data_IF_802701758936
#
_entry.id   IF_802701758936
#
_cell.length_a   1.000
_cell.length_b   1.000
_cell.length_c   1.000
_cell.angle_alpha   90.00
_cell.angle_beta   90.00
_cell.angle_gamma   90.00
#
_symmetry.space_group_name_H-M   'P 1'
#
loop_
_entity.id
_entity.type
_entity.pdbx_description
1 polymer ?
#
# COMPACT_ATOMS: atom_id res chain seq x y z
N UNK A 1 21.47 -30.36 -31.46
CA UNK A 1 21.35 -28.46 -31.40
C UNK A 1 21.94 -28.72 -29.19
N UNK A 2 22.53 -28.67 -29.07
CA UNK A 2 23.47 -28.88 -27.81
C UNK A 2 24.78 -28.78 -27.50
N UNK A 3 24.97 -27.31 -26.81
CA UNK A 3 26.19 -26.13 -26.51
C UNK A 3 25.64 -25.43 -26.02
N UNK A 4 24.49 -24.71 -25.60
CA UNK A 4 24.29 -23.70 -25.22
C UNK A 4 24.17 -23.82 -23.74
N UNK A 5 23.87 -25.23 -23.31
CA UNK A 5 23.36 -25.36 -21.72
C UNK A 5 24.06 -25.41 -20.49
N UNK A 6 25.64 -25.22 -20.58
CA UNK A 6 26.46 -25.68 -19.98
C UNK A 6 27.16 -24.50 -18.57
N UNK A 7 26.55 -23.45 -19.39
CA UNK A 7 27.49 -22.15 -18.35
C UNK A 7 27.09 -21.13 -17.22
N UNK A 8 25.17 -22.03 -17.06
CA UNK A 8 24.80 -21.14 -15.60
C UNK A 8 24.56 -22.12 -14.80
N UNK A 9 24.87 -23.41 -15.06
CA UNK A 9 24.53 -24.66 -13.77
C UNK A 9 25.11 -24.05 -12.14
N UNK A 10 24.76 -23.73 -10.90
CA UNK A 10 25.16 -23.12 -10.11
C UNK A 10 25.79 -24.81 -9.31
N UNK A 11 26.92 -24.59 -8.19
CA UNK A 11 27.58 -25.46 -7.89
C UNK A 11 26.72 -27.11 -7.39
N UNK A 12 25.66 -26.80 -7.32
CA UNK A 12 24.85 -27.73 -6.83
C UNK A 12 23.61 -27.91 -8.04
N UNK A 13 23.93 -28.18 -9.28
CA UNK A 13 23.71 -29.18 -10.79
C UNK A 13 22.57 -28.37 -11.02
N UNK A 14 21.56 -27.77 -10.46
CA UNK A 14 20.27 -26.77 -11.10
C UNK A 14 20.66 -25.67 -11.35
N UNK A 15 19.58 -24.76 -11.96
CA UNK A 15 19.42 -23.39 -12.31
C UNK A 15 18.04 -22.92 -11.15
N UNK A 16 18.34 -21.81 -11.26
CA UNK A 16 17.14 -21.14 -10.40
C UNK A 16 15.72 -21.58 -11.38
N UNK A 17 16.07 -21.36 -12.27
CA UNK A 17 14.82 -21.14 -13.36
C UNK A 17 14.25 -23.26 -13.38
N UNK A 18 15.16 -23.56 -13.62
CA UNK A 18 14.81 -25.26 -13.57
C UNK A 18 14.30 -25.55 -12.27
N UNK A 19 14.23 -25.19 -11.11
CA UNK A 19 13.30 -25.51 -10.19
C UNK A 19 12.47 -24.78 -9.96
N UNK A 20 12.17 -23.51 -10.52
CA UNK A 20 10.75 -22.60 -10.81
C UNK A 20 10.12 -23.19 -11.52
N UNK A 21 10.55 -24.03 -12.66
CA UNK A 21 10.25 -24.65 -13.74
C UNK A 21 8.97 -25.64 -13.31
N UNK A 22 10.05 -26.46 -12.69
CA UNK A 22 9.27 -27.65 -11.82
C UNK A 22 8.39 -27.10 -11.01
N UNK A 23 8.39 -26.22 -9.98
CA UNK A 23 7.40 -25.67 -8.87
C UNK A 23 6.45 -25.37 -9.46
N UNK A 24 6.49 -25.22 -11.23
CA UNK A 24 5.41 -24.32 -11.83
C UNK A 24 4.39 -25.39 -12.11
N UNK A 25 4.93 -26.86 -12.03
CA UNK A 25 3.81 -27.78 -12.43
C UNK A 25 3.28 -28.62 -11.49
N UNK A 26 1.77 -29.22 -11.54
CA UNK A 26 0.87 -29.51 -10.66
C UNK A 26 0.80 -31.22 -10.99
N UNK A 27 0.29 -31.52 -9.61
CA UNK A 27 0.00 -33.51 -10.00
C UNK A 27 0.74 -34.52 -10.46
N UNK A 28 -0.02 -34.76 -11.55
CA UNK A 28 0.74 -35.87 -12.05
C UNK A 28 1.68 -35.34 -13.32
N UNK A 29 1.59 -34.02 -14.06
CA UNK A 29 2.57 -33.65 -14.82
C UNK A 29 4.02 -33.04 -13.93
N UNK A 30 3.99 -32.73 -12.66
CA UNK A 30 4.49 -32.77 -11.34
C UNK A 30 5.59 -33.53 -11.12
N UNK A 31 4.56 -34.76 -11.14
CA UNK A 31 5.06 -36.18 -10.53
C UNK A 31 5.93 -36.47 -11.90
N UNK A 32 5.65 -36.54 -13.46
CA UNK A 32 6.65 -37.14 -14.42
C UNK A 32 7.68 -36.25 -14.58
N UNK A 33 7.88 -35.17 -13.89
CA UNK A 33 8.89 -34.71 -14.49
C UNK A 33 9.89 -34.84 -12.65
N UNK A 34 9.50 -34.95 -12.05
CA UNK A 34 10.44 -35.17 -10.88
C UNK A 34 11.02 -37.14 -11.17
N UNK A 35 10.09 -37.46 -12.43
CA UNK A 35 10.55 -38.76 -12.22
C UNK A 35 11.22 -38.91 -13.43
N UNK A 36 11.47 -37.92 -14.18
CA UNK A 36 12.42 -37.54 -15.44
C UNK A 36 13.37 -37.08 -14.99
N UNK A 37 13.66 -36.40 -13.99
CA UNK A 37 14.68 -35.75 -13.50
C UNK A 37 15.50 -36.76 -12.72
N UNK A 38 15.09 -37.97 -12.30
CA UNK A 38 15.88 -39.09 -11.31
C UNK A 38 14.89 -39.42 -9.93
N UNK A 39 13.80 -38.93 -10.08
CA UNK A 39 13.13 -39.28 -8.69
C UNK A 39 13.38 -38.08 -7.71
N UNK A 40 12.69 -37.93 -6.54
CA UNK A 40 13.83 -37.13 -5.59
C UNK A 40 14.68 -37.20 -4.56
N UNK A 41 15.59 -38.55 -4.68
CA UNK A 41 16.73 -38.93 -4.34
C UNK A 41 17.55 -38.60 -5.19
N UNK A 42 17.30 -38.38 -6.68
CA UNK A 42 18.52 -37.74 -7.27
C UNK A 42 18.74 -36.53 -7.52
N UNK A 43 17.32 -35.83 -7.07
CA UNK A 43 17.55 -34.29 -6.66
C UNK A 43 17.95 -33.78 -5.18
N UNK A 44 17.60 -34.73 -4.71
CA UNK A 44 18.49 -34.41 -3.43
C UNK A 44 20.40 -34.54 -3.88
N UNK A 45 20.85 -35.42 -3.97
CA UNK A 45 22.28 -36.11 -4.64
C UNK A 45 22.94 -34.57 -5.21
N UNK A 46 21.69 -34.28 -6.16
CA UNK A 46 22.22 -32.71 -6.68
C UNK A 46 22.65 -31.67 -5.89
N UNK A 47 21.57 -31.55 -5.50
CA UNK A 47 21.39 -29.84 -4.39
C UNK A 47 22.35 -30.48 -3.28
N UNK A 48 23.27 -31.92 -3.07
CA UNK A 48 24.33 -32.31 -2.09
C UNK A 48 23.68 -32.14 -0.72
N UNK A 49 22.50 -32.61 -0.79
CA UNK A 49 21.63 -32.64 0.72
C UNK A 49 21.20 -34.05 1.31
N UNK A 50 21.47 -34.59 2.25
CA UNK A 50 21.26 -36.11 2.48
C UNK A 50 19.36 -35.50 3.02
N UNK A 51 18.91 -36.86 2.13
CA UNK A 51 17.40 -37.21 2.65
C UNK A 51 16.94 -37.31 4.50
N UNK A 52 17.97 -37.71 5.06
CA UNK A 52 18.04 -37.70 6.32
C UNK A 52 18.66 -37.21 7.26
N UNK A 53 19.61 -36.63 7.28
CA UNK A 53 20.45 -35.71 7.99
C UNK A 53 20.76 -34.30 7.69
N UNK A 54 19.88 -33.78 6.13
CA UNK A 54 19.44 -32.28 6.67
C UNK A 54 20.71 -31.83 6.15
N UNK A 55 20.69 -30.43 6.00
CA UNK A 55 22.13 -29.91 5.42
C UNK A 55 23.14 -30.06 6.55
N UNK A 56 24.39 -29.74 6.38
CA UNK A 56 25.41 -29.46 7.01
C UNK A 56 25.40 -28.58 8.10
N UNK A 57 25.62 -28.15 9.15
CA UNK A 57 25.28 -26.80 10.41
C UNK A 57 26.17 -25.33 9.57
N UNK A 58 27.47 -26.10 8.56
CA UNK A 58 28.76 -25.39 8.89
C UNK A 58 28.33 -24.61 7.37
N UNK A 59 28.05 -22.97 7.40
CA UNK A 59 29.04 -21.59 6.16
C UNK A 59 28.12 -22.50 4.68
N UNK A 60 27.54 -23.44 4.29
CA UNK A 60 26.90 -23.34 3.28
C UNK A 60 25.29 -22.69 3.07
N UNK A 61 25.01 -22.03 4.11
CA UNK A 61 23.86 -21.04 3.89
C UNK A 61 23.87 -19.86 2.55
N UNK A 62 25.72 -18.85 3.46
CA UNK A 62 25.21 -18.04 2.56
C UNK A 62 25.68 -18.15 0.80
N UNK A 63 26.34 -19.56 0.57
CA UNK A 63 26.69 -20.00 -1.02
C UNK A 63 25.15 -20.14 -1.63
N UNK A 64 24.32 -20.50 -0.74
CA UNK A 64 22.73 -21.41 -1.29
C UNK A 64 21.92 -19.49 -1.80
N UNK A 65 22.16 -18.97 -0.46
CA UNK A 65 21.48 -17.70 -0.51
C UNK A 65 21.71 -16.83 -1.98
N UNK A 66 23.13 -16.97 -2.46
CA UNK A 66 23.80 -16.25 -3.44
C UNK A 66 23.16 -17.02 -4.98
N UNK A 67 23.33 -18.29 -4.96
CA UNK A 67 23.01 -19.47 -5.74
C UNK A 67 21.73 -19.21 -6.28
N UNK A 68 20.62 -19.01 -5.18
CA UNK A 68 19.15 -19.11 -5.38
C UNK A 68 18.38 -19.08 -4.94
N UNK A 69 18.40 -17.51 -3.92
CA UNK A 69 18.37 -16.22 -3.51
C UNK A 69 17.91 -16.49 -2.28
N UNK A 70 17.28 -15.59 -1.00
CA UNK A 70 17.08 -15.79 -0.23
C UNK A 70 15.36 -15.34 0.40
N UNK A 71 15.10 -16.66 1.42
CA UNK A 71 13.60 -16.55 1.68
C UNK A 71 13.16 -15.36 2.38
N UNK A 72 12.52 -14.16 1.52
CA UNK A 72 12.58 -12.91 1.58
C UNK A 72 12.04 -11.98 0.69
N UNK A 73 10.81 -11.58 0.44
CA UNK A 73 9.99 -10.59 -0.31
C UNK A 73 10.40 -9.35 0.52
N UNK A 74 11.07 -8.12 -0.43
CA UNK A 74 11.45 -6.76 0.06
C UNK A 74 10.07 -6.02 0.21
N UNK A 75 9.68 -5.84 1.16
CA UNK A 75 8.64 -4.83 1.19
C UNK A 75 9.32 -3.90 0.71
N UNK A 76 7.74 -3.14 -0.25
CA UNK A 76 7.74 -1.82 -0.77
C UNK A 76 8.77 -0.51 -0.12
N UNK A 77 9.52 0.53 -0.51
CA UNK A 77 10.23 1.11 0.10
C UNK A 77 9.57 1.92 0.91
N UNK A 78 9.71 2.19 2.50
CA UNK A 78 9.37 3.41 2.94
C UNK A 78 9.87 4.92 2.19
N UNK A 79 8.05 5.50 2.28
CA UNK A 79 8.47 6.85 2.05
C UNK A 79 9.11 7.92 2.51
N UNK A 80 9.97 8.46 1.81
CA UNK A 80 10.55 9.63 2.17
C UNK A 80 9.64 10.58 2.81
N UNK A 81 10.32 11.30 3.79
CA UNK A 81 9.28 12.50 4.91
C UNK A 81 9.47 13.73 3.89
N UNK A 82 10.24 13.71 2.48
CA UNK A 82 10.40 15.15 1.45
C UNK A 82 8.93 14.77 0.68
N UNK A 83 8.95 12.94 0.51
CA UNK A 83 7.48 12.45 -0.61
C UNK A 83 6.49 12.88 0.40
N UNK A 84 6.87 12.39 1.61
CA UNK A 84 5.21 12.36 2.43
C UNK A 84 4.62 14.58 2.75
N UNK A 85 5.86 14.92 2.66
CA UNK A 85 5.35 16.58 2.67
C UNK A 85 4.93 16.66 1.23
N UNK A 86 5.70 16.53 0.03
CA UNK A 86 5.03 16.56 -0.94
C UNK A 86 3.66 15.69 -1.73
N UNK A 87 3.09 14.67 -1.29
CA UNK A 87 1.84 14.51 -1.44
C UNK A 87 1.05 15.05 -0.48
N UNK A 88 1.40 15.76 0.91
CA UNK A 88 0.55 16.32 1.30
C UNK A 88 0.13 17.85 0.77
N UNK A 89 1.39 18.39 -0.19
CA UNK A 89 0.81 19.75 -0.65
C UNK A 89 0.22 19.53 -2.20
N UNK A 90 0.18 18.22 -2.40
CA UNK A 90 -1.07 18.06 -3.45
C UNK A 90 -2.31 17.65 -3.61
N UNK A 91 -2.73 17.97 -1.95
CA UNK A 91 -4.10 18.47 -1.48
C UNK A 91 -4.89 19.70 -1.82
N UNK A 92 -5.99 19.24 -2.51
CA UNK A 92 -6.63 20.62 -3.28
C UNK A 92 -7.28 21.68 -2.36
N UNK A 93 -7.23 21.92 -1.06
CA UNK A 93 -7.47 22.66 -0.33
C UNK A 93 -6.28 23.15 0.53
N UNK A 94 -5.50 22.61 0.52
CA UNK A 94 -4.07 22.95 0.87
C UNK A 94 -3.58 24.07 -0.58
N UNK A 95 -3.89 23.35 -1.59
CA UNK A 95 -3.42 23.90 -2.75
C UNK A 95 -4.34 25.58 -3.51
N UNK A 96 -5.38 25.41 -2.97
CA UNK A 96 -6.68 26.85 -2.94
C UNK A 96 -5.56 27.60 -2.13
N UNK A 97 -5.41 27.20 -0.94
CA UNK A 97 -5.11 28.19 0.15
C UNK A 97 -3.37 28.49 -0.30
N UNK A 98 -2.22 28.38 -0.87
CA UNK A 98 -1.59 28.78 -1.86
C UNK A 98 -2.09 29.62 -2.63
N UNK A 99 -2.66 29.51 -3.36
CA UNK A 99 -2.46 30.28 -4.71
C UNK A 99 -3.60 31.52 -4.51
N UNK A 100 -4.53 31.16 -3.50
CA UNK A 100 -5.49 32.61 -2.87
C UNK A 100 -5.06 33.98 -2.43
N UNK A 101 -4.07 33.43 -1.32
CA UNK A 101 -2.68 34.30 -0.93
C UNK A 101 -2.16 34.98 -1.96
N UNK A 102 -1.42 34.12 -2.45
CA UNK A 102 -0.03 34.56 -3.90
C UNK A 102 -1.43 35.64 -4.77
N UNK A 103 -1.96 35.19 -5.15
CA UNK A 103 -3.12 36.04 -6.27
C UNK A 103 -3.43 37.29 -5.48
N UNK A 104 -3.39 37.56 -4.14
CA UNK A 104 -4.30 38.99 -3.17
C UNK A 104 -3.20 39.50 -3.22
N UNK A 105 -1.69 39.30 -2.91
CA UNK A 105 -0.38 39.46 -2.85
C UNK A 105 0.31 40.11 -4.68
N UNK A 106 -0.19 39.68 -5.46
CA UNK A 106 0.42 40.15 -6.65
C UNK A 106 -0.79 40.99 -7.34
N UNK A 107 -2.04 41.16 -6.71
CA UNK A 107 -3.43 42.05 -7.14
C UNK A 107 -2.71 43.38 -6.24
N UNK A 108 -2.41 43.39 -4.85
CA UNK A 108 -1.90 44.32 -4.27
C UNK A 108 -0.73 44.79 -4.51
N UNK A 109 0.43 44.36 -5.12
CA UNK A 109 1.39 44.61 -5.67
C UNK A 109 1.42 45.68 -7.09
N UNK A 110 0.52 45.10 -8.02
CA UNK A 110 -0.42 45.32 -9.12
C UNK A 110 -0.61 46.66 -9.01
N UNK A 111 -1.98 46.82 -7.94
CA UNK A 111 -2.54 48.05 -7.41
C UNK A 111 -1.99 49.33 -7.09
N UNK A 112 -0.91 48.78 -6.59
CA UNK A 112 -0.36 49.97 -5.87
C UNK A 112 0.94 50.48 -6.97
N UNK A 113 1.18 49.42 -8.31
CA UNK A 113 2.09 50.32 -9.09
C UNK A 113 1.66 50.68 -10.19
N UNK A 114 0.58 50.18 -10.53
CA UNK A 114 -0.29 50.71 -11.38
C UNK A 114 -1.78 51.71 -11.75
N UNK A 115 -2.09 51.57 -10.33
CA UNK A 115 -3.81 52.12 -10.24
C UNK A 115 -3.50 53.58 -9.05
N UNK A 116 -2.35 53.68 -8.74
CA UNK A 116 -2.71 54.92 -7.62
C UNK A 116 -1.72 55.97 -7.54
N UNK A 117 -1.62 56.97 -8.24
CA UNK A 117 -1.09 58.25 -7.90
C UNK A 117 -1.79 58.44 -6.74
N UNK A 118 -1.09 59.40 -5.81
CA UNK A 118 -1.43 59.67 -4.50
C UNK A 118 -2.06 60.51 -4.59
N UNK A 119 -3.13 61.35 -5.52
CA UNK A 119 -3.60 62.59 -5.39
C UNK A 119 -5.69 61.85 -6.11
N UNK A 120 -5.67 60.79 -6.09
CA UNK A 120 -6.97 60.66 -6.18
C UNK A 120 -7.95 59.37 -4.84
N UNK A 121 -7.24 59.54 -3.88
CA UNK A 121 -7.47 58.78 -2.64
C UNK A 121 -8.68 59.45 -2.32
N UNK A 122 -10.26 58.86 -2.69
CA UNK A 122 -11.52 59.58 -1.95
C UNK A 122 -11.84 59.53 -0.55
N UNK A 123 -11.47 58.61 -0.20
CA UNK A 123 -12.08 57.30 1.10
C UNK A 123 -10.83 57.60 2.37
N UNK A 124 -11.40 57.54 3.49
CA UNK A 124 -10.17 57.55 4.43
C UNK A 124 -9.36 56.52 4.67
N UNK A 125 -10.28 55.15 4.47
CA UNK A 125 -9.80 53.26 4.20
C UNK A 125 -9.19 53.27 3.33
N UNK A 126 -8.61 54.05 1.98
CA UNK A 126 -7.79 53.83 1.26
C UNK A 126 -6.30 54.73 1.54
N UNK A 127 -6.44 55.97 2.26
CA UNK A 127 -5.49 56.89 2.77
C UNK A 127 -4.60 56.07 4.03
N UNK A 128 -5.02 54.96 4.85
CA UNK A 128 -4.75 53.96 5.97
C UNK A 128 -4.28 52.84 5.09
N UNK A 129 -4.16 52.50 3.76
CA UNK A 129 -3.52 51.60 3.26
C UNK A 129 -2.09 51.19 3.31
N UNK A 130 -1.80 50.13 4.21
CA UNK A 130 -0.14 50.21 4.89
C UNK A 130 -0.09 48.62 3.53
N UNK A 131 0.92 48.82 3.16
CA UNK A 131 0.74 47.64 1.88
C UNK A 131 1.49 46.25 2.91
N UNK A 132 2.23 46.71 3.85
CA UNK A 132 2.85 45.97 4.49
C UNK A 132 1.36 45.21 5.49
N UNK A 133 0.29 45.35 5.84
CA UNK A 133 -0.80 44.67 6.42
C UNK A 133 -0.87 43.76 5.50
N UNK A 134 -1.45 44.04 4.08
CA UNK A 134 -1.79 42.72 3.07
C UNK A 134 -1.06 41.81 3.00
N UNK A 135 1.07 42.41 2.67
CA UNK A 135 1.95 41.14 2.74
C UNK A 135 1.52 40.39 4.00
N UNK A 136 1.62 40.74 5.47
CA UNK A 136 1.59 40.11 6.37
C UNK A 136 0.36 39.47 6.56
N UNK A 137 -1.30 39.41 5.96
CA UNK A 137 -2.06 38.39 6.03
C UNK A 137 -1.65 37.56 4.81
N UNK A 138 -1.43 37.70 3.92
CA UNK A 138 -1.03 37.05 2.71
C UNK A 138 0.06 35.70 3.50
N UNK A 139 0.93 36.29 4.11
CA UNK A 139 2.03 35.84 3.93
C UNK A 139 1.85 34.54 5.64
N UNK A 140 1.03 35.34 6.37
CA UNK A 140 0.55 34.46 7.49
C UNK A 140 -0.16 33.20 7.07
N UNK A 141 -0.70 33.32 6.04
CA UNK A 141 -1.73 32.07 5.31
C UNK A 141 -0.43 31.02 4.77
N UNK A 142 0.14 31.39 4.23
CA UNK A 142 1.44 30.56 3.34
C UNK A 142 2.24 30.22 4.80
N UNK A 143 2.53 30.57 5.79
CA UNK A 143 3.42 30.36 6.87
C UNK A 143 2.65 29.09 7.40
N UNK A 144 1.04 29.51 7.95
CA UNK A 144 0.03 28.38 8.59
C UNK A 144 0.19 27.07 7.71
N UNK A 145 -0.18 27.29 6.13
CA UNK A 145 -0.19 26.03 5.54
C UNK A 145 1.47 25.10 5.99
N UNK A 146 2.51 25.36 5.72
CA UNK A 146 3.87 25.15 5.94
C UNK A 146 4.18 24.81 6.88
N UNK A 147 3.22 25.07 8.02
CA UNK A 147 3.27 24.28 9.47
C UNK A 147 2.33 22.82 9.39
N UNK A 148 1.54 23.12 8.81
CA UNK A 148 -0.05 21.83 8.62
C UNK A 148 0.81 21.47 7.63
N UNK A 149 1.30 21.31 6.52
CA UNK A 149 2.14 20.35 5.84
C UNK A 149 3.01 19.71 6.67
N UNK A 150 3.94 20.14 7.52
CA UNK A 150 5.10 20.05 7.73
C UNK A 150 4.16 18.74 9.19
N UNK A 151 3.29 19.09 10.36
CA UNK A 151 2.51 18.25 11.29
C UNK A 151 1.77 17.21 10.42
N UNK A 152 1.28 17.55 9.27
CA UNK A 152 0.74 16.23 8.58
C UNK A 152 1.76 15.39 8.21
N UNK A 153 2.67 15.71 7.50
CA UNK A 153 3.77 15.12 6.75
C UNK A 153 4.77 14.15 7.87
N UNK A 154 4.89 14.72 9.28
CA UNK A 154 5.29 14.18 10.76
C UNK A 154 4.33 13.12 10.99
N UNK A 155 2.95 13.23 11.40
CA UNK A 155 2.32 12.45 11.95
C UNK A 155 2.25 10.98 10.60
N UNK A 156 2.22 11.28 9.47
CA UNK A 156 2.26 9.94 8.47
C UNK A 156 3.86 9.29 8.46
N UNK A 157 4.18 9.93 8.47
CA UNK A 157 6.22 9.05 8.61
C UNK A 157 6.07 8.17 9.79
N UNK A 158 5.26 9.08 11.42
CA UNK A 158 5.15 8.37 12.41
C UNK A 158 4.49 6.94 12.19
N UNK A 159 3.49 7.24 11.77
CA UNK A 159 2.62 5.67 11.24
C UNK A 159 3.30 5.09 10.79
N UNK A 160 3.79 5.22 8.97
CA UNK A 160 4.46 4.48 8.54
C UNK A 160 5.36 3.95 9.37
N UNK A 161 6.65 4.41 10.08
CA UNK A 161 7.17 4.08 11.09
C UNK A 161 7.17 2.58 12.19
N UNK A 162 5.90 3.31 12.66
CA UNK A 162 5.13 2.12 13.56
C UNK A 162 4.40 1.35 12.52
N UNK A 163 4.11 0.94 12.04
CA UNK A 163 3.46 -0.05 10.83
C UNK A 163 5.11 -1.55 10.43
N UNK A 164 5.87 -0.52 10.24
CA UNK A 164 6.81 -0.95 9.53
C UNK A 164 7.61 -2.15 10.74
N UNK A 165 7.78 -1.46 12.18
CA UNK A 165 8.34 -2.31 13.22
C UNK A 165 7.52 -3.02 13.73
N UNK A 166 6.20 -2.85 13.59
CA UNK A 166 5.41 -4.01 13.51
C UNK A 166 5.23 -5.14 12.78
N UNK A 167 5.64 -4.81 11.70
CA UNK A 167 5.67 -5.96 10.46
C UNK A 167 7.01 -6.65 10.86
N UNK A 168 8.02 -6.01 10.97
CA UNK A 168 9.61 -6.32 10.91
C UNK A 168 9.45 -7.81 12.02
N UNK A 169 8.71 -7.21 13.11
CA UNK A 169 8.88 -8.14 14.45
C UNK A 169 7.96 -9.61 14.28
N UNK A 170 6.84 -9.18 13.36
CA UNK A 170 5.63 -10.51 13.06
C UNK A 170 6.36 -11.38 12.62
N UNK A 171 7.44 -10.96 11.19
CA UNK A 171 8.04 -11.17 10.68
C UNK A 171 9.50 -12.18 11.37
N UNK A 172 9.88 -11.61 11.66
CA UNK A 172 11.00 -12.11 12.70
C UNK A 172 10.72 -13.19 13.35
N UNK A 173 9.83 -12.83 14.24
CA UNK A 173 9.58 -13.94 15.13
C UNK A 173 8.54 -15.50 14.89
N UNK A 174 8.32 -15.68 13.09
CA UNK A 174 7.95 -16.69 12.93
C UNK A 174 8.97 -17.53 12.40
N UNK A 175 9.34 -18.83 13.45
CA UNK A 175 10.30 -20.13 12.81
C UNK A 175 9.46 -21.17 12.78
N UNK A 176 10.14 -22.03 12.05
CA UNK A 176 10.22 -23.75 11.32
C UNK A 176 11.14 -24.78 11.69
N UNK A 177 10.40 -25.87 11.89
CA UNK A 177 11.05 -26.88 12.10
C UNK A 177 12.05 -27.12 10.65
N UNK A 178 13.28 -27.62 11.00
CA UNK A 178 14.05 -27.92 10.01
C UNK A 178 14.87 -29.07 10.43
N UNK A 179 15.66 -29.99 9.52
CA UNK A 179 16.58 -30.77 10.18
C UNK A 179 17.89 -30.55 9.49
N UNK A 180 18.63 -30.07 10.37
CA UNK A 180 20.59 -29.64 10.08
C UNK A 180 20.98 -30.90 10.63
N UNK A 181 22.27 -31.28 10.32
CA UNK A 181 23.12 -32.25 10.74
C UNK A 181 22.56 -33.45 11.68
N UNK A 182 21.66 -34.07 11.26
CA UNK A 182 21.00 -34.95 11.67
C UNK A 182 20.03 -34.40 13.49
N UNK A 183 19.77 -33.00 13.03
CA UNK A 183 19.12 -32.26 14.14
C UNK A 183 18.08 -31.94 14.05
N UNK A 184 16.92 -31.99 14.26
CA UNK A 184 15.40 -30.96 14.31
C UNK A 184 16.08 -29.62 15.01
N UNK A 185 16.34 -28.61 14.70
CA UNK A 185 16.36 -27.32 15.06
C UNK A 185 15.62 -26.47 14.59
N UNK A 186 14.70 -25.55 15.18
CA UNK A 186 13.69 -24.36 15.05
C UNK A 186 14.63 -23.00 14.27
N UNK A 187 14.34 -23.26 13.27
CA UNK A 187 15.25 -21.69 12.31
C UNK A 187 14.50 -20.53 11.79
N UNK A 188 14.40 -19.08 11.89
CA UNK A 188 13.60 -18.30 11.16
C UNK A 188 13.49 -18.60 9.68
N UNK A 189 12.29 -18.36 9.30
CA UNK A 189 11.64 -18.26 7.97
C UNK A 189 12.10 -17.80 6.77
N UNK A 190 13.11 -16.38 7.43
CA UNK A 190 13.68 -15.68 6.64
C UNK A 190 15.42 -16.58 6.12
N UNK A 191 15.78 -17.46 6.82
CA UNK A 191 16.89 -18.37 6.93
C UNK A 191 16.72 -19.61 6.43
N UNK A 192 15.77 -19.73 6.20
CA UNK A 192 15.35 -21.36 4.81
C UNK A 192 15.99 -20.99 3.63
N UNK A 193 16.98 -21.92 3.14
CA UNK A 193 17.65 -22.19 1.97
C UNK A 193 17.17 -23.19 1.42
N UNK A 194 17.07 -22.95 0.06
CA UNK A 194 17.43 -24.42 -1.35
C UNK A 194 18.03 -25.76 -0.59
N UNK A 195 17.34 -26.57 -0.40
CA UNK A 195 17.98 -28.19 -0.01
C UNK A 195 17.88 -28.14 1.44
N UNK A 196 17.09 -27.10 2.29
CA UNK A 196 16.60 -27.41 3.92
C UNK A 196 15.75 -28.44 3.44
N UNK A 197 15.72 -29.60 4.93
CA UNK A 197 15.08 -30.33 5.02
C UNK A 197 13.97 -29.68 5.91
N UNK A 198 12.50 -29.29 5.53
CA UNK A 198 11.86 -28.92 6.60
C UNK A 198 10.92 -30.39 6.96
N UNK A 199 10.35 -30.17 8.18
CA UNK A 199 9.53 -31.16 9.12
C UNK A 199 8.29 -30.10 8.81
N UNK A 200 6.94 -31.18 8.17
CA UNK A 200 5.80 -30.29 8.24
C UNK A 200 4.77 -31.27 9.02
N UNK A 201 4.15 -30.47 9.65
CA UNK A 201 3.19 -31.17 10.91
C UNK A 201 1.63 -30.38 10.49
N UNK A 202 0.90 -30.73 11.53
CA UNK A 202 -0.72 -30.19 11.05
C UNK A 202 -0.42 -29.52 11.53
N UNK A 203 -1.38 -28.16 11.14
CA UNK A 203 -1.78 -26.40 10.61
C UNK A 203 -0.32 -25.89 10.82
N UNK A 204 0.48 -26.03 10.04
CA UNK A 204 2.18 -25.57 9.62
C UNK A 204 1.48 -24.75 8.27
N UNK A 205 1.87 -23.63 7.96
CA UNK A 205 1.00 -23.10 7.10
C UNK A 205 3.61 -23.18 6.26
N UNK A 206 3.15 -23.70 5.03
CA UNK A 206 4.49 -23.74 4.72
C UNK A 206 5.65 -22.65 4.03
N UNK A 207 6.61 -22.60 4.50
CA UNK A 207 7.37 -21.42 4.21
C UNK A 207 8.08 -21.38 2.81
N UNK A 208 8.14 -22.51 2.27
CA UNK A 208 8.69 -22.70 1.13
C UNK A 208 7.94 -23.42 0.19
N UNK A 209 8.84 -23.47 -1.51
CA UNK A 209 8.18 -24.74 -2.32
C UNK A 209 9.18 -26.38 -2.09
N UNK A 210 8.42 -27.12 -1.91
CA UNK A 210 9.24 -28.25 -1.66
C UNK A 210 8.77 -29.35 -2.47
N UNK A 211 9.46 -30.32 -2.14
CA UNK A 211 9.39 -32.12 -2.73
C UNK A 211 8.99 -32.68 -1.46
N UNK A 212 8.26 -33.77 -0.98
CA UNK A 212 7.98 -34.35 -0.08
C UNK A 212 8.97 -36.07 -0.29
N UNK A 213 9.55 -35.68 1.04
CA UNK A 213 11.13 -37.07 0.69
C UNK A 213 10.70 -38.45 1.30
N UNK A 214 9.38 -38.47 2.04
CA UNK A 214 9.13 -39.74 2.75
C UNK A 214 8.03 -40.53 2.30
N UNK A 215 8.55 -42.18 1.59
CA UNK A 215 7.73 -42.57 1.47
C UNK A 215 6.73 -43.45 2.26
N UNK A 216 6.47 -43.38 3.17
CA UNK A 216 5.50 -43.71 4.39
C UNK A 216 4.99 -42.36 5.37
N UNK A 217 4.47 -41.33 4.25
CA UNK A 217 3.61 -40.62 4.62
C UNK A 217 2.64 -41.17 5.33
N UNK A 218 2.32 -39.83 6.72
CA UNK A 218 0.88 -40.40 7.52
C UNK A 218 -0.16 -39.16 6.53
N UNK A 219 -1.02 -39.96 5.75
CA UNK A 219 -1.83 -39.08 4.58
C UNK A 219 -1.40 -37.23 4.80
N UNK A 220 -0.92 -36.60 4.38
CA UNK A 220 -0.73 -35.57 4.05
C UNK A 220 -1.61 -34.82 3.38
N UNK A 221 -1.97 -34.55 3.85
CA UNK A 221 -3.61 -33.45 2.94
C UNK A 221 -3.28 -32.17 2.83
N UNK A 222 -3.31 -31.22 2.45
CA UNK A 222 -3.31 -29.71 2.23
C UNK A 222 -4.00 -29.36 1.76
N UNK A 223 -4.39 -28.61 1.97
CA UNK A 223 -4.97 -27.13 1.71
C UNK A 223 -4.64 -26.08 0.87
N UNK A 224 -4.96 -26.15 -1.04
CA UNK A 224 -4.31 -25.18 -1.82
C UNK A 224 -5.54 -24.28 -2.61
N UNK A 225 -6.40 -24.28 -1.65
CA UNK A 225 -7.24 -23.32 -1.98
C UNK A 225 -6.91 -21.49 -1.93
N UNK A 226 -5.87 -21.23 -1.63
CA UNK A 226 -4.94 -20.04 -1.45
C UNK A 226 -4.06 -20.16 -2.91
N UNK A 227 -4.00 -20.76 -3.47
CA UNK A 227 -3.16 -20.96 -4.40
C UNK A 227 -4.21 -21.22 -6.22
N UNK A 228 -5.05 -22.17 -5.54
CA UNK A 228 -6.04 -22.57 -7.08
C UNK A 228 -7.54 -22.25 -7.17
N UNK A 229 -8.08 -21.80 -5.30
CA UNK A 229 -9.15 -21.47 -5.36
C UNK A 229 -10.01 -22.71 -5.06
N UNK A 230 -9.43 -23.65 -5.14
CA UNK A 230 -10.35 -25.13 -4.69
C UNK A 230 -10.25 -25.27 -3.13
N UNK A 231 -11.55 -25.54 -2.86
CA UNK A 231 -11.09 -25.65 -1.02
C UNK A 231 -11.04 -27.21 -0.65
N UNK A 232 -11.03 -28.06 -1.44
CA UNK A 232 -11.06 -29.34 -1.39
C UNK A 232 -9.38 -30.06 -0.82
N UNK A 233 -9.17 -30.52 -0.13
CA UNK A 233 -7.81 -30.91 0.33
C UNK A 233 -7.24 -31.65 -0.47
N UNK A 234 -5.98 -31.47 -0.88
CA UNK A 234 -5.25 -32.41 -1.88
C UNK A 234 -4.36 -33.52 -1.09
N UNK A 235 -4.36 -34.89 -1.51
CA UNK A 235 -3.54 -35.58 -0.62
C UNK A 235 -2.14 -35.66 -1.73
N UNK A 236 -1.13 -35.36 -0.62
CA UNK A 236 0.54 -35.43 -1.09
C UNK A 236 1.24 -36.56 -0.83
N UNK A 237 1.60 -37.27 -2.28
CA UNK A 237 2.69 -38.82 -1.76
C UNK A 237 3.42 -38.31 -3.13
N UNK A 238 4.90 -39.08 -2.85
CA UNK A 238 5.54 -39.69 -3.73
C UNK A 238 5.30 -39.83 -4.85
N UNK A 239 4.52 -40.84 -4.86
CA UNK A 239 3.73 -41.70 -5.79
C UNK A 239 2.68 -40.96 -6.97
N UNK A 240 1.76 -40.07 -6.18
CA UNK A 240 1.01 -39.43 -6.53
C UNK A 240 0.89 -37.74 -6.79
N UNK A 241 1.47 -37.02 -6.55
CA UNK A 241 1.42 -35.70 -6.32
C UNK A 241 2.83 -35.28 -5.26
N UNK A 242 4.07 -35.01 -5.66
CA UNK A 242 4.77 -34.92 -4.51
C UNK A 242 5.02 -32.99 -4.17
N UNK A 243 4.82 -32.35 -4.81
CA UNK A 243 5.00 -31.34 -4.56
C UNK A 243 4.04 -30.38 -3.56
N UNK A 244 4.41 -29.46 -2.75
CA UNK A 244 4.20 -28.91 -1.75
C UNK A 244 4.58 -27.38 -2.24
N UNK A 245 3.67 -26.17 -2.03
CA UNK A 245 3.67 -24.80 -2.02
C UNK A 245 3.66 -24.39 -1.06
N UNK A 246 4.23 -22.78 -1.07
CA UNK A 246 4.48 -21.75 -0.03
C UNK A 246 3.38 -21.51 -0.21
N UNK A 247 2.85 -21.03 1.41
CA UNK A 247 1.49 -19.87 1.51
C UNK A 247 0.11 -21.49 1.64
N UNK A 248 0.42 -22.42 1.56
CA UNK A 248 -0.87 -23.66 1.53
C UNK A 248 -0.50 -24.06 3.03
N UNK A 249 -1.48 -24.80 3.67
CA UNK A 249 -1.95 -25.32 4.79
C UNK A 249 -1.84 -26.67 4.84
N UNK A 250 -1.24 -27.32 6.48
CA UNK A 250 -1.52 -28.71 6.34
C UNK A 250 -2.19 -28.92 7.25
N UNK A 251 -3.57 -29.51 6.28
CA UNK A 251 -4.48 -30.02 7.08
C UNK A 251 -4.63 -31.55 7.54
N UNK A 252 -4.19 -32.28 7.04
CA UNK A 252 -3.52 -33.58 8.06
C UNK A 252 -2.47 -33.86 7.76
N UNK A 253 -1.67 -34.79 8.84
CA UNK A 253 -0.39 -35.72 8.21
C UNK A 253 0.49 -35.15 8.83
N UNK A 254 1.66 -35.65 8.79
CA UNK A 254 3.34 -34.77 9.05
C UNK A 254 4.23 -35.66 8.34
N UNK A 255 5.14 -35.20 8.01
CA UNK A 255 6.07 -35.31 6.75
C UNK A 255 7.43 -34.53 6.47
N UNK A 256 7.99 -35.04 6.03
CA UNK A 256 9.60 -34.07 5.67
C UNK A 256 9.62 -33.74 4.17
N UNK A 257 9.84 -32.50 4.16
CA UNK A 257 9.46 -32.01 2.13
C UNK A 257 11.09 -31.27 1.99
N UNK A 258 11.89 -31.49 0.90
CA UNK A 258 12.95 -31.03 0.31
C UNK A 258 12.64 -29.88 -0.31
N UNK A 259 13.39 -28.61 0.81
CA UNK A 259 13.03 -27.18 -0.45
C UNK A 259 13.56 -27.07 -1.74
N UNK A 260 12.70 -26.81 -2.30
CA UNK A 260 13.40 -26.17 -3.89
C UNK A 260 13.47 -25.08 -4.44
N UNK A 261 11.94 -24.03 -3.83
CA UNK A 261 12.31 -22.30 -4.51
C UNK A 261 11.77 -21.76 -3.10
N UNK A 262 12.50 -20.39 -3.17
CA UNK A 262 12.51 -19.61 -1.33
C UNK A 262 11.89 -18.14 -2.14
N UNK A 263 11.84 -17.21 -0.98
CA UNK A 263 11.21 -16.16 -1.82
C UNK A 263 10.75 -15.62 -2.90
N UNK A 264 11.02 -14.52 -3.68
CA UNK A 264 10.33 -14.11 -5.00
C UNK A 264 10.50 -15.73 -6.38
N UNK A 265 11.17 -16.85 -5.98
CA UNK A 265 10.91 -17.96 -6.92
C UNK A 265 10.00 -18.79 -6.18
N UNK A 266 9.55 -18.72 -5.72
CA UNK A 266 9.05 -19.54 -5.45
C UNK A 266 6.81 -19.46 -5.82
N UNK A 267 6.44 -19.96 -6.35
CA UNK A 267 4.67 -20.04 -6.84
C UNK A 267 4.43 -18.63 -6.13
N UNK A 268 3.92 -18.58 -4.73
CA UNK A 268 3.33 -17.50 -3.89
C UNK A 268 4.45 -16.33 -3.82
N UNK A 269 5.56 -16.31 -4.12
CA UNK A 269 6.61 -14.80 -4.07
C UNK A 269 6.21 -14.42 -5.53
N UNK A 270 6.27 -15.51 -7.00
CA UNK A 270 5.89 -14.54 -8.08
C UNK A 270 4.30 -14.16 -8.19
N UNK A 271 3.37 -14.53 -7.58
CA UNK A 271 2.21 -13.99 -7.71
C UNK A 271 2.40 -12.90 -6.51
N UNK A 272 2.65 -12.76 -5.71
CA UNK A 272 2.81 -11.75 -4.89
C UNK A 272 3.67 -10.78 -5.60
N UNK A 273 4.63 -11.11 -6.62
CA UNK A 273 5.76 -9.54 -7.52
C UNK A 273 4.64 -9.11 -8.27
N UNK A 274 3.94 -10.16 -8.67
CA UNK A 274 3.04 -9.76 -10.23
C UNK A 274 1.79 -9.03 -9.62
N UNK A 275 1.15 -9.24 -8.54
CA UNK A 275 0.27 -8.22 -7.60
C UNK A 275 0.77 -7.12 -7.45
N UNK A 276 2.15 -7.22 -6.70
CA UNK A 276 2.93 -5.85 -5.98
C UNK A 276 3.27 -5.06 -7.30
N UNK A 277 3.67 -5.47 -8.45
CA UNK A 277 4.08 -4.40 -9.47
C UNK A 277 2.60 -3.81 -10.40
N UNK A 278 1.72 -4.51 -10.10
CA UNK A 278 0.32 -3.91 -10.61
C UNK A 278 -0.06 -2.67 -9.73
N UNK A 279 0.42 -2.38 -8.69
CA UNK A 279 0.18 -1.61 -7.43
C UNK A 279 0.79 -0.52 -7.65
N UNK A 280 1.70 -0.23 -8.43
CA UNK A 280 2.48 0.70 -9.00
C UNK A 280 1.74 1.87 -9.52
N UNK A 281 1.10 1.63 -10.38
CA UNK A 281 0.05 2.05 -11.16
C UNK A 281 -1.04 3.28 -10.51
N UNK A 282 -1.45 2.98 -8.73
CA UNK A 282 -2.31 3.74 -8.05
C UNK A 282 -2.45 3.41 -6.61
N UNK A 283 -1.49 4.60 -6.23
CA UNK A 283 -0.75 4.61 -4.42
C UNK A 283 -1.89 4.37 -3.42
N UNK A 284 -1.99 2.82 -3.67
CA UNK A 284 -3.45 2.16 -2.72
C UNK A 284 -2.11 1.56 -1.85
N UNK A 285 -2.44 0.98 -0.68
CA UNK A 285 -2.09 0.19 0.63
C UNK A 285 -1.51 -0.81 -0.66
N UNK A 286 -0.15 -1.41 0.25
CA UNK A 286 0.28 -2.61 -0.29
C UNK A 286 -0.81 -3.79 0.24
N UNK A 287 -0.79 -4.44 -0.64
CA UNK A 287 -1.76 -6.04 -0.18
C UNK A 287 -1.61 -6.55 0.40
N UNK A 288 -2.17 -6.71 1.60
CA UNK A 288 -2.16 -7.51 2.97
C UNK A 288 -2.82 -8.48 2.97
N UNK A 289 -1.82 -9.54 2.50
CA UNK A 289 -2.41 -11.27 1.98
C UNK A 289 -2.22 -11.66 3.84
N UNK A 290 -3.26 -12.05 4.07
CA UNK A 290 -3.89 -12.86 5.33
C UNK A 290 -3.38 -14.24 4.77
N UNK A 291 -3.14 -14.51 5.75
CA UNK A 291 -2.49 -16.44 5.76
C UNK A 291 -3.74 -17.61 4.94
N UNK A 292 -4.84 -17.25 4.96
CA UNK A 292 -5.83 -17.66 4.60
C UNK A 292 -7.02 -17.90 3.57
N UNK A 293 -5.83 -16.77 2.86
CA UNK A 293 -7.16 -16.96 1.64
C UNK A 293 -6.51 -15.79 -0.19
N UNK A 294 -5.29 -16.67 -0.66
CA UNK A 294 -4.89 -15.77 -1.81
C UNK A 294 -6.04 -15.92 -3.45
N UNK A 295 -7.39 -16.85 -3.21
CA UNK A 295 -7.95 -17.07 -4.21
C UNK A 295 -8.47 -15.96 -5.19
N UNK A 296 -8.97 -14.81 -4.24
CA UNK A 296 -9.57 -13.74 -5.20
C UNK A 296 -9.50 -12.96 -6.51
N UNK A 297 -8.19 -13.69 -6.61
CA UNK A 297 -7.59 -12.26 -7.75
C UNK A 297 -7.31 -13.07 -9.32
N UNK A 298 -7.74 -14.15 -9.65
CA UNK A 298 -7.50 -14.80 -11.38
C UNK A 298 -9.03 -14.86 -11.98
N UNK A 299 -9.25 -14.49 -12.62
CA UNK A 299 -9.98 -14.04 -13.68
C UNK A 299 -9.26 -13.50 -15.14
N UNK A 300 -8.70 -13.79 -15.97
CA UNK A 300 -8.44 -13.66 -16.96
C UNK A 300 -9.63 -13.71 -17.99
N UNK A 301 -9.59 -12.95 -18.70
CA UNK A 301 -10.20 -13.47 -20.04
C UNK A 301 -9.82 -12.08 -20.92
N UNK A 302 -9.14 -12.45 -21.94
CA UNK A 302 -8.87 -12.28 -23.60
C UNK A 302 -9.30 -11.69 -24.14
N UNK A 303 -9.13 -10.61 -25.14
CA UNK A 303 -9.75 -10.24 -26.14
C UNK A 303 -10.19 -8.99 -26.62
N UNK A 304 -9.63 -7.93 -26.76
CA UNK A 304 -10.14 -6.80 -28.10
C UNK A 304 -11.59 -6.64 -28.48
N UNK A 305 -12.55 -5.72 -28.50
CA UNK A 305 -12.49 -4.34 -29.25
C UNK A 305 -13.29 -3.25 -29.10
N UNK A 306 -13.18 -1.68 -29.96
CA UNK A 306 -14.07 -0.94 -29.67
C UNK A 306 -14.89 -0.32 -28.79
N UNK A 307 -13.92 1.29 -28.75
CA UNK A 307 -14.51 2.23 -28.46
C UNK A 307 -15.18 3.12 -29.23
N UNK A 308 -16.33 3.62 -28.57
CA UNK A 308 -17.37 4.22 -28.73
C UNK A 308 -18.55 4.45 -27.70
N UNK A 309 -18.55 5.81 -27.48
CA UNK A 309 -19.98 7.28 -27.09
C UNK A 309 -20.96 6.94 -25.90
N UNK A 310 -20.62 8.31 -24.87
CA UNK A 310 -21.03 8.77 -24.38
C UNK A 310 -22.74 8.02 -23.95
N UNK A 311 -22.99 8.27 -22.69
CA UNK A 311 -23.92 9.34 -22.04
C UNK A 311 -24.58 9.02 -20.45
N UNK A 312 -24.84 9.25 -19.84
CA UNK A 312 -25.45 9.20 -18.18
C UNK A 312 -26.70 8.51 -18.10
N UNK A 313 -27.01 7.64 -17.55
CA UNK A 313 -28.13 7.43 -16.42
C UNK A 313 -27.78 6.74 -14.97
N UNK A 314 -28.35 7.23 -14.22
CA UNK A 314 -28.99 6.71 -12.47
C UNK A 314 -29.23 5.39 -12.98
N UNK A 315 -29.20 4.23 -11.97
CA UNK A 315 -29.13 3.39 -10.95
C UNK A 315 -28.02 2.11 -10.56
N UNK A 316 -28.04 2.07 -9.47
CA UNK A 316 -26.81 0.99 -9.16
C UNK A 316 -27.53 0.88 -7.75
N UNK A 317 -28.40 -0.17 -8.14
CA UNK A 317 -28.69 -1.58 -7.08
C UNK A 317 -27.77 -2.51 -8.03
N UNK A 318 -26.76 -2.87 -7.67
CA UNK A 318 -25.96 -4.17 -8.02
C UNK A 318 -24.66 -4.35 -7.20
N UNK A 319 -24.41 -5.61 -6.65
CA UNK A 319 -23.38 -6.25 -5.93
C UNK A 319 -22.13 -5.96 -6.24
N UNK A 320 -21.17 -5.24 -5.61
CA UNK A 320 -20.02 -4.77 -5.49
C UNK A 320 -19.00 -6.01 -4.30
N UNK A 321 -19.39 -7.46 -4.73
CA UNK A 321 -18.55 -8.30 -3.45
C UNK A 321 -16.75 -7.90 -3.80
N UNK A 322 -16.31 -7.46 -2.54
CA UNK A 322 -14.91 -6.73 -3.01
C UNK A 322 -13.72 -5.81 -2.03
N UNK A 323 -15.06 -5.35 -1.38
CA UNK A 323 -14.43 -3.95 -0.30
C UNK A 323 -15.33 -4.07 0.89
N UNK A 324 -15.28 -5.07 1.21
CA UNK A 324 -16.05 -5.71 2.95
C UNK A 324 -14.89 -5.92 3.44
N UNK A 325 -13.25 -5.43 3.56
CA UNK A 325 -12.79 -5.55 5.21
C UNK A 325 -12.79 -4.32 5.95
N UNK A 326 -13.32 -3.15 6.04
CA UNK A 326 -13.48 -2.12 6.56
C UNK A 326 -14.36 -2.31 7.57
N UNK A 327 -13.44 -2.55 8.63
CA UNK A 327 -14.19 -2.51 10.32
C UNK A 327 -15.51 -1.90 10.63
N UNK A 328 -16.32 -2.61 11.33
CA UNK A 328 -17.53 -1.87 11.53
C UNK A 328 -17.16 -0.51 12.13
N UNK A 329 -16.23 -0.24 12.60
CA UNK A 329 -15.67 0.60 13.32
C UNK A 329 -15.61 2.07 12.27
N UNK A 330 -14.55 1.81 11.66
CA UNK A 330 -14.11 2.60 10.36
C UNK A 330 -15.07 2.90 9.41
N UNK A 331 -15.96 1.92 8.68
CA UNK A 331 -17.01 1.91 8.41
C UNK A 331 -18.32 3.01 8.93
N UNK A 332 -18.27 3.20 10.29
CA UNK A 332 -19.30 4.44 10.65
C UNK A 332 -18.42 5.64 11.05
N UNK A 333 -16.97 5.38 11.68
CA UNK A 333 -16.44 6.63 11.67
C UNK A 333 -16.04 7.60 10.13
N UNK A 334 -15.84 7.14 9.14
CA UNK A 334 -15.80 7.39 7.66
C UNK A 334 -17.35 7.72 6.84
N UNK A 335 -18.48 7.12 7.34
CA UNK A 335 -19.64 7.64 7.27
C UNK A 335 -19.92 8.83 7.93
N UNK A 336 -19.63 9.13 9.20
CA UNK A 336 -19.74 10.53 10.18
C UNK A 336 -18.75 11.39 9.45
N UNK A 337 -17.55 11.18 8.84
CA UNK A 337 -16.61 11.78 8.23
C UNK A 337 -17.17 12.46 7.22
N UNK A 338 -17.67 11.58 6.68
CA UNK A 338 -18.33 12.23 5.00
C UNK A 338 -19.52 13.29 5.14
N UNK A 339 -20.38 12.49 6.46
CA UNK A 339 -21.32 13.12 6.34
C UNK A 339 -21.10 14.77 7.28
N UNK A 340 -20.13 15.02 7.92
CA UNK A 340 -19.44 16.35 8.55
C UNK A 340 -18.84 16.85 7.54
N UNK A 341 -18.07 16.37 6.56
CA UNK A 341 -17.43 16.88 5.68
C UNK A 341 -18.79 17.44 3.94
N UNK A 342 -19.88 16.77 4.33
CA UNK A 342 -20.79 17.43 3.57
C UNK A 342 -21.59 18.57 4.01
N UNK A 343 -21.58 18.81 5.36
CA UNK A 343 -22.31 19.64 6.20
C UNK A 343 -21.28 21.10 5.65
N UNK A 344 -20.12 20.82 5.89
CA UNK A 344 -19.10 21.65 5.70
C UNK A 344 -18.99 22.21 4.46
N UNK A 345 -18.91 21.39 3.23
CA UNK A 345 -18.91 21.79 2.00
C UNK A 345 -20.28 22.42 1.50
N UNK A 346 -21.45 22.29 2.38
CA UNK A 346 -22.46 22.89 2.13
C UNK A 346 -22.28 24.42 2.78
N UNK A 347 -22.55 24.71 4.13
CA UNK A 347 -21.92 25.58 4.93
C UNK A 347 -20.56 26.56 4.47
N UNK A 348 -19.97 26.11 3.56
CA UNK A 348 -18.89 26.87 2.98
C UNK A 348 -19.60 28.09 1.61
N UNK A 349 -19.85 26.34 0.79
CA UNK A 349 -20.63 27.08 -0.24
C UNK A 349 -21.94 27.93 0.35
N UNK A 350 -22.51 28.67 0.72
CA UNK A 350 -23.40 29.30 1.50
C UNK A 350 -22.74 30.74 1.99
N UNK A 351 -22.20 30.23 2.49
CA UNK A 351 -20.88 31.40 3.36
C UNK A 351 -20.52 32.13 1.75
N UNK A 352 -20.10 31.84 1.08
CA UNK A 352 -19.35 32.36 0.01
C UNK A 352 -20.81 33.04 -0.74
N UNK A 353 -21.54 32.33 -1.34
CA UNK A 353 -22.77 32.48 -2.03
C UNK A 353 -23.36 34.37 -1.16
N UNK A 354 -23.67 34.11 0.39
CA UNK A 354 -24.43 35.09 1.06
C UNK A 354 -23.39 36.42 0.84
N UNK A 355 -21.78 36.11 0.74
CA UNK A 355 -21.31 37.28 0.76
C UNK A 355 -21.15 37.74 -0.63
N UNK A 356 -21.10 37.05 -1.96
CA UNK A 356 -21.00 37.17 -2.96
C UNK A 356 -22.53 38.39 -3.20
N UNK A 357 -23.80 37.70 -2.99
CA UNK A 357 -24.76 38.39 -2.84
C UNK A 357 -25.03 40.03 -2.50
N UNK A 358 -24.47 40.03 -0.64
CA UNK A 358 -24.04 40.70 -0.34
C UNK A 358 -23.48 42.12 -1.70
N UNK A 359 -22.61 41.38 -1.96
CA UNK A 359 -21.07 42.53 -2.83
C UNK A 359 -22.22 42.93 -3.78
N UNK A 360 -22.57 42.34 -4.64
CA UNK A 360 -23.44 42.37 -5.77
C UNK A 360 -24.71 43.42 -5.20
N UNK A 361 -25.64 43.40 -4.18
CA UNK A 361 -26.63 43.99 -3.64
C UNK A 361 -25.49 45.27 -3.47
N UNK A 362 -24.84 45.43 -2.54
CA UNK A 362 -24.00 46.51 -2.59
C UNK A 362 -23.46 47.59 -4.19
N UNK A 363 -22.94 46.74 -4.75
CA UNK A 363 -22.68 47.33 -6.00
C UNK A 363 -23.74 48.36 -6.56
N UNK A 364 -24.76 47.44 -6.62
CA UNK A 364 -26.14 48.14 -7.71
C UNK A 364 -26.75 48.79 -6.65
N UNK A 365 -26.88 49.00 -5.49
CA UNK A 365 -26.71 50.70 -5.08
C UNK A 365 -25.93 51.33 -4.88
N UNK A 366 -24.87 51.51 -5.20
CA UNK A 366 -23.83 52.62 -5.02
C UNK A 366 -23.59 52.98 -6.85
N UNK A 367 -24.40 52.44 -7.49
CA UNK A 367 -23.83 52.64 -9.18
C UNK A 367 -24.34 53.98 -9.74
N UNK A 368 -24.71 55.21 -8.90
CA UNK A 368 -25.07 56.35 -9.25
C UNK A 368 -23.18 56.97 -8.80
N UNK A 369 -23.04 57.63 -10.28
CA UNK A 369 -21.70 58.04 -10.74
C UNK A 369 -20.19 57.68 -10.22
N UNK A 370 -19.37 57.33 -11.51
CA UNK A 370 -18.41 57.69 -11.82
C UNK A 370 -17.41 56.84 -13.45
N UNK A 371 -16.75 57.52 -13.77
CA UNK A 371 -15.85 57.70 -14.88
C UNK A 371 -15.49 56.34 -15.36
N UNK A 372 -14.39 56.67 -16.53
CA UNK A 372 -13.92 55.57 -17.37
C UNK A 372 -12.71 54.99 -16.74
N UNK A 373 -12.19 55.66 -15.82
CA UNK A 373 -10.82 55.19 -15.05
C UNK A 373 -10.94 54.46 -13.92
N UNK A 374 -12.10 54.86 -13.14
CA UNK A 374 -12.82 54.20 -12.28
C UNK A 374 -12.98 52.77 -12.13
N UNK A 375 -13.47 52.58 -13.54
CA UNK A 375 -13.83 51.13 -13.63
C UNK A 375 -12.34 50.05 -13.57
N UNK A 376 -11.68 50.28 -13.96
CA UNK A 376 -10.51 49.54 -13.94
C UNK A 376 -10.12 49.26 -12.55
N UNK A 377 -9.95 50.19 -12.23
CA UNK A 377 -9.49 50.35 -10.37
C UNK A 377 -10.79 49.44 -9.83
N UNK A 378 -11.72 49.94 -10.04
CA UNK A 378 -13.54 49.10 -9.38
C UNK A 378 -12.88 47.73 -9.64
N UNK A 379 -13.07 46.85 -11.02
CA UNK A 379 -12.93 45.53 -11.12
C UNK A 379 -11.63 45.24 -10.83
N UNK A 380 -10.42 45.46 -10.52
CA UNK A 380 -9.53 45.17 -9.61
C UNK A 380 -9.99 44.69 -7.64
N UNK A 381 -10.12 45.99 -7.47
CA UNK A 381 -11.58 46.10 -6.08
C UNK A 381 -12.54 44.89 -5.70
N UNK A 382 -13.29 44.85 -6.31
CA UNK A 382 -13.97 43.48 -6.46
C UNK A 382 -13.56 42.08 -6.71
N UNK A 383 -12.45 41.85 -7.49
CA UNK A 383 -11.45 40.60 -7.56
C UNK A 383 -11.05 40.36 -6.24
N UNK A 384 -10.62 41.62 -5.79
CA UNK A 384 -9.88 41.21 -4.28
C UNK A 384 -10.82 40.95 -3.29
N UNK A 385 -12.01 41.43 -3.38
CA UNK A 385 -13.21 41.00 -2.57
C UNK A 385 -13.62 39.31 -3.18
N UNK A 386 -13.43 39.30 -4.03
CA UNK A 386 -13.68 37.74 -4.25
C UNK A 386 -12.87 36.65 -3.68
N UNK A 387 -11.84 36.85 -4.04
CA UNK A 387 -10.37 36.17 -3.57
C UNK A 387 -11.14 36.15 -2.50
N UNK A 388 -11.07 37.16 -0.81
CA UNK A 388 -11.43 37.25 -0.12
C UNK A 388 -12.51 36.42 0.59
N UNK A 389 -13.43 36.57 0.02
CA UNK A 389 -14.63 35.80 0.10
C UNK A 389 -14.15 34.12 -0.30
N UNK A 390 -13.47 33.83 -1.18
CA UNK A 390 -13.01 32.68 -1.20
C UNK A 390 -12.04 31.63 -0.01
N UNK A 391 -11.14 32.60 0.28
CA UNK A 391 -10.34 32.46 1.76
C UNK A 391 -11.10 32.30 2.56
N UNK A 392 -12.25 32.47 2.90
CA UNK A 392 -13.31 32.61 3.87
C UNK A 392 -13.74 31.15 3.53
N UNK A 393 -14.13 30.67 2.91
CA UNK A 393 -15.34 30.04 2.26
C UNK A 393 -14.21 28.54 2.77
N UNK A 394 -13.29 28.74 2.15
CA UNK A 394 -11.86 26.89 2.24
C UNK A 394 -11.50 27.41 3.53
N UNK A 395 -11.26 28.54 4.64
CA UNK A 395 -11.05 28.20 5.60
C UNK A 395 -12.38 27.63 6.00
N UNK A 396 -13.49 27.84 6.07
CA UNK A 396 -14.67 27.23 6.72
C UNK A 396 -15.06 25.67 6.68
N UNK A 397 -14.52 25.35 5.34
CA UNK A 397 -13.89 23.74 4.89
C UNK A 397 -13.11 23.30 5.72
N UNK A 398 -11.67 23.70 5.87
CA UNK A 398 -10.60 23.00 6.63
C UNK A 398 -11.15 22.81 8.20
N UNK A 399 -12.02 23.90 8.37
CA UNK A 399 -12.39 23.77 10.26
C UNK A 399 -13.49 22.65 10.23
N UNK A 400 -14.11 22.58 9.04
CA UNK A 400 -15.23 21.45 9.37
C UNK A 400 -14.76 20.14 8.59
N UNK A 401 -13.81 19.78 8.20
CA UNK A 401 -13.19 18.51 7.74
C UNK A 401 -12.08 18.00 8.79
N UNK A 402 -12.92 16.84 9.70
CA UNK A 402 -11.91 16.63 10.64
C UNK A 402 -10.65 15.58 10.30
N UNK A 403 -10.16 15.95 9.62
CA UNK A 403 -8.42 15.55 9.12
C UNK A 403 -7.89 14.60 10.11
N UNK A 404 -8.19 14.64 11.64
CA UNK A 404 -7.58 14.20 12.61
C UNK A 404 -8.31 13.10 13.40
N UNK A 405 -9.51 12.77 12.68
CA UNK A 405 -10.24 11.67 13.17
C UNK A 405 -9.72 10.20 12.78
N UNK A 406 -9.32 9.88 11.28
CA UNK A 406 -8.95 8.62 10.67
C UNK A 406 -7.18 8.85 11.46
N UNK A 407 -6.58 9.73 11.52
CA UNK A 407 -5.31 9.66 12.52
C UNK A 407 -5.41 9.38 13.77
N UNK A 408 -5.93 9.95 14.84
CA UNK A 408 -6.29 9.86 16.08
C UNK A 408 -6.86 7.96 16.10
N UNK A 409 -7.51 7.72 15.40
CA UNK A 409 -8.06 6.22 15.53
C UNK A 409 -6.55 5.13 15.24
N UNK A 410 -5.98 5.71 14.05
CA UNK A 410 -4.51 4.90 13.91
C UNK A 410 -3.65 4.95 15.02
N UNK A 411 -3.74 5.81 15.73
CA UNK A 411 -2.18 6.27 16.48
C UNK A 411 -2.87 5.26 18.22
N UNK A 412 -4.59 5.56 18.68
CA UNK A 412 -4.44 4.95 19.72
C UNK A 412 -4.86 3.31 19.28
N UNK A 413 -4.45 2.80 18.06
CA UNK A 413 -4.80 1.59 17.85
C UNK A 413 -3.45 0.71 17.90
N UNK A 414 -2.61 1.96 17.05
CA UNK A 414 -1.04 1.35 17.34
C UNK A 414 -0.46 1.55 18.50
N UNK A 415 -0.96 2.30 19.58
CA UNK A 415 -0.60 2.45 20.99
C UNK A 415 -0.88 1.18 21.80
N UNK A 416 -2.49 0.93 21.23
CA UNK A 416 -3.28 -0.50 22.01
C UNK A 416 -2.67 -1.33 21.36
N UNK A 417 -2.12 -1.76 20.60
CA UNK A 417 -1.61 -2.89 19.67
C UNK A 417 -0.02 -3.02 20.42
N UNK A 418 0.68 -2.05 20.49
CA UNK A 418 1.87 -1.92 20.78
C UNK A 418 2.00 -2.38 22.59
N UNK A 419 0.61 -1.96 23.22
CA UNK A 419 0.19 -2.48 24.68
C UNK A 419 0.20 -4.00 25.04
N UNK A 420 -0.20 -4.37 23.57
CA UNK A 420 -0.96 -5.72 24.05
C UNK A 420 -0.09 -6.60 23.59
N UNK A 421 0.88 -5.97 23.03
CA UNK A 421 2.21 -7.14 22.40
C UNK A 421 2.99 -7.15 24.06
N UNK A 422 2.90 -5.76 24.60
CA UNK A 422 3.27 -6.43 26.19
C UNK A 422 3.43 -6.96 26.69
N UNK A 423 1.96 -7.59 26.77
CA UNK A 423 1.15 -8.17 27.84
C UNK A 423 1.35 -9.95 26.98
N UNK A 424 2.03 -9.70 26.22
CA UNK A 424 2.08 -11.22 25.39
C UNK A 424 0.76 -11.52 24.67
N UNK A 425 0.23 -10.76 24.26
CA UNK A 425 -0.84 -11.11 23.29
C UNK A 425 -0.68 -10.45 22.01
N UNK A 426 -0.64 -11.05 21.43
CA UNK A 426 -0.25 -10.82 19.51
C UNK A 426 -1.69 -10.74 18.83
N UNK A 427 -1.80 -9.01 18.37
CA UNK A 427 -2.90 -8.80 17.91
C UNK A 427 -2.32 -9.47 16.50
N UNK A 428 -2.97 -10.49 15.51
CA UNK A 428 -2.66 -10.61 13.79
C UNK A 428 -3.23 -9.77 12.89
N UNK A 429 -4.48 -9.73 12.69
CA UNK A 429 -5.39 -8.48 12.69
C UNK A 429 -5.67 -7.77 12.81
N UNK A 430 -5.66 -6.53 12.66
CA UNK A 430 -6.12 -5.29 12.91
C UNK A 430 -7.50 -5.53 12.30
N UNK A 431 -9.04 -6.03 12.60
CA UNK A 431 -10.10 -5.44 11.88
C UNK A 431 -10.48 -3.96 11.83
N UNK A 432 -9.73 -3.51 10.67
CA UNK A 432 -9.71 -2.11 10.50
C UNK A 432 -10.46 -1.82 8.79
#
# INVERSE_FOLDING_TARGET
>A
MSKTKIEDRTSYGFVTAELRELMGLRGAEGLERVKEIGGVEEICKKLKVDPVSGLSTDGETDQRMAAFGRNYIEPKKAKSFLRLMWEAIQEITLIILMITPSGNINVSTSYQHYCVPESYAKDEESKNHNPYIEFIEGGAILLAVVVVVVVTAFNDWTKEKQFRGLQDKIESDQVFTVVRGNKSIEIAIADIVVGDICQVKYGDLLPADGIILQKRSNDVKIDESAMTGESDHVKKSVERDPLLFSGTHVMEGSGKMVVTCVGENSQSGQIFKLLGAGADSDGGPAPKIDAENPASGAKASSNDAAYKGETENLTTGGNSEGDDDKSILQAKLTSMALLIGKIGILVAALTVLVLIIKLIWFAAIDNQTTDSLDKMLEDCLYFKYILKFVIIGVTVLVVAVPEGLPLAVTISLAFSVKKMMADNNLVRHLGI
#
